data_IF_999740209816
#
_entry.id   IF_999740209816
#
_cell.length_a   1.000
_cell.length_b   1.000
_cell.length_c   1.000
_cell.angle_alpha   90.00
_cell.angle_beta   90.00
_cell.angle_gamma   90.00
#
_symmetry.space_group_name_H-M   'P 1'
#
loop_
_entity.id
_entity.type
_entity.pdbx_description
1 polymer ?
#
# COMPACT_ATOMS: atom_id res chain seq x y z
N UNK A 1 51.02 -58.99 95.80
CA UNK A 1 50.03 -57.80 96.06
C UNK A 1 50.36 -56.82 95.01
N UNK A 2 51.02 -56.68 93.79
CA UNK A 2 51.36 -55.67 92.79
C UNK A 2 50.36 -55.03 91.94
N UNK A 3 49.02 -55.53 91.98
CA UNK A 3 48.21 -55.25 91.48
C UNK A 3 47.25 -53.79 91.50
N UNK A 4 47.35 -53.00 92.59
CA UNK A 4 47.48 -52.04 93.02
C UNK A 4 48.14 -50.75 92.95
N UNK A 5 49.21 -50.82 92.61
CA UNK A 5 50.58 -49.86 92.47
C UNK A 5 49.97 -48.55 91.64
N UNK A 6 49.72 -49.12 90.30
CA UNK A 6 49.57 -47.92 89.66
C UNK A 6 48.32 -47.22 89.75
N UNK A 7 47.08 -47.87 90.08
CA UNK A 7 45.99 -47.01 90.34
C UNK A 7 46.52 -46.22 91.20
N UNK A 8 46.98 -46.63 92.04
CA UNK A 8 47.25 -45.47 93.89
C UNK A 8 48.21 -44.57 92.95
N UNK A 9 49.04 -44.89 92.22
CA UNK A 9 50.25 -43.75 92.14
C UNK A 9 49.27 -42.53 90.83
N UNK A 10 48.37 -43.15 89.91
CA UNK A 10 48.11 -42.44 89.39
C UNK A 10 46.61 -41.81 90.40
N UNK A 11 45.78 -41.98 91.55
CA UNK A 11 44.91 -41.52 91.98
C UNK A 11 46.09 -40.53 92.99
N UNK A 12 47.45 -40.47 93.25
CA UNK A 12 47.55 -39.60 94.48
C UNK A 12 48.80 -38.27 93.27
N UNK A 13 48.71 -38.94 91.96
CA UNK A 13 49.20 -37.73 90.94
C UNK A 13 47.91 -37.24 90.58
N UNK A 14 46.45 -37.46 90.50
CA UNK A 14 45.48 -36.96 90.03
C UNK A 14 45.13 -35.62 91.35
N UNK A 15 45.15 -36.28 92.75
CA UNK A 15 45.23 -35.66 93.82
C UNK A 15 46.40 -34.52 94.06
N UNK A 16 47.43 -34.56 93.61
CA UNK A 16 48.39 -33.51 93.12
C UNK A 16 48.09 -32.37 92.34
N UNK A 17 47.78 -33.25 91.05
CA UNK A 17 47.43 -32.61 89.87
C UNK A 17 46.46 -31.65 89.98
N UNK A 18 45.19 -32.14 90.27
CA UNK A 18 44.02 -31.61 90.51
C UNK A 18 43.29 -30.33 91.25
N UNK A 19 44.16 -29.50 92.42
CA UNK A 19 44.37 -28.25 93.02
C UNK A 19 45.19 -27.67 91.88
N UNK A 20 46.11 -27.96 91.11
CA UNK A 20 46.83 -27.16 89.77
C UNK A 20 45.77 -27.00 89.05
N UNK A 21 45.27 -28.09 88.25
CA UNK A 21 44.01 -27.51 87.44
C UNK A 21 42.79 -26.66 87.75
N UNK A 22 42.58 -27.07 89.12
CA UNK A 22 41.22 -26.31 89.76
C UNK A 22 41.59 -24.66 89.13
N UNK A 23 42.60 -24.60 90.09
CA UNK A 23 43.71 -22.90 89.90
C UNK A 23 44.39 -22.53 88.62
N UNK A 24 44.31 -23.14 87.54
CA UNK A 24 44.75 -22.96 86.43
C UNK A 24 43.29 -22.52 85.40
N UNK A 25 42.12 -23.32 85.74
CA UNK A 25 40.97 -23.44 84.83
C UNK A 25 40.71 -21.92 85.62
N UNK A 26 40.45 -21.84 87.39
CA UNK A 26 39.66 -20.61 87.74
C UNK A 26 40.21 -19.21 87.02
N UNK A 27 41.97 -19.74 86.67
CA UNK A 27 42.25 -18.14 86.23
C UNK A 27 41.85 -17.91 84.81
N UNK A 28 42.03 -18.83 84.05
CA UNK A 28 41.17 -19.08 82.68
C UNK A 28 39.74 -18.56 82.81
N UNK A 29 39.27 -18.36 83.54
CA UNK A 29 37.74 -18.46 83.61
C UNK A 29 37.58 -17.00 84.21
N UNK A 30 38.58 -16.49 85.04
CA UNK A 30 38.86 -15.05 85.43
C UNK A 30 39.66 -14.18 84.58
N UNK A 31 40.95 -14.46 83.66
CA UNK A 31 40.68 -13.83 82.61
C UNK A 31 39.59 -13.27 81.64
N UNK A 32 38.69 -14.53 81.35
CA UNK A 32 38.04 -14.23 80.48
C UNK A 32 36.57 -13.61 80.79
N UNK A 33 36.42 -13.59 82.26
CA UNK A 33 35.58 -12.66 82.64
C UNK A 33 36.06 -11.21 82.76
N UNK A 34 36.91 -11.35 82.63
CA UNK A 34 37.85 -9.92 83.08
C UNK A 34 37.92 -9.10 82.20
N UNK A 35 38.24 -9.75 80.80
CA UNK A 35 38.66 -9.21 79.38
C UNK A 35 36.84 -9.27 78.67
N UNK A 36 36.13 -9.97 78.83
CA UNK A 36 34.62 -9.61 78.38
C UNK A 36 34.00 -8.56 79.23
N UNK A 37 34.12 -8.35 81.16
CA UNK A 37 33.64 -7.03 81.71
C UNK A 37 34.10 -6.06 81.41
N UNK A 38 35.60 -5.58 81.23
CA UNK A 38 36.61 -4.60 80.67
C UNK A 38 35.93 -4.39 79.32
N UNK A 39 35.26 -5.18 78.59
CA UNK A 39 34.96 -4.91 77.18
C UNK A 39 33.23 -3.88 77.17
N UNK A 40 33.25 -4.25 78.21
CA UNK A 40 31.56 -3.83 78.56
C UNK A 40 31.22 -2.79 79.57
N UNK A 41 32.22 -1.79 79.71
CA UNK A 41 32.11 -0.80 80.03
C UNK A 41 30.69 0.37 79.83
N UNK A 42 30.45 1.38 80.42
CA UNK A 42 29.10 2.19 79.83
C UNK A 42 29.83 3.28 78.84
N UNK A 43 30.73 3.42 78.69
CA UNK A 43 31.97 4.53 77.96
C UNK A 43 32.16 3.55 76.87
N UNK A 44 32.08 2.23 76.48
CA UNK A 44 32.28 1.74 75.47
C UNK A 44 30.61 1.84 74.47
N UNK A 45 29.69 1.30 75.32
CA UNK A 45 28.31 1.33 75.19
C UNK A 45 28.11 2.59 74.14
N UNK A 46 28.23 3.69 75.36
CA UNK A 46 27.66 5.30 74.61
C UNK A 46 28.50 5.43 73.32
N UNK A 47 29.83 4.73 73.60
CA UNK A 47 30.50 5.06 72.00
C UNK A 47 30.21 4.02 70.71
N UNK A 48 29.17 2.94 70.66
CA UNK A 48 28.69 2.23 70.45
C UNK A 48 27.88 2.82 69.75
N UNK A 49 26.88 3.66 70.77
CA UNK A 49 25.78 4.18 70.55
C UNK A 49 26.06 5.09 69.75
N UNK A 50 26.98 5.94 69.71
CA UNK A 50 27.10 7.60 69.16
C UNK A 50 27.66 7.18 67.54
N UNK A 51 28.33 6.32 67.47
CA UNK A 51 28.95 5.43 66.43
C UNK A 51 27.97 5.21 64.86
N UNK A 52 27.07 4.59 66.22
CA UNK A 52 25.81 3.58 65.15
C UNK A 52 24.71 4.75 64.64
N UNK A 53 24.54 5.68 65.82
CA UNK A 53 23.72 7.33 65.58
C UNK A 53 24.43 7.75 64.14
N UNK A 54 25.86 8.31 64.61
CA UNK A 54 26.61 9.04 63.25
C UNK A 54 26.22 8.16 62.01
N UNK A 55 26.60 6.58 61.75
CA UNK A 55 26.03 6.16 60.62
C UNK A 55 24.65 6.08 60.43
N UNK A 56 23.69 6.09 61.30
CA UNK A 56 22.32 6.58 60.82
C UNK A 56 22.56 7.55 60.29
N UNK A 57 22.44 8.77 60.51
CA UNK A 57 22.44 10.09 60.51
C UNK A 57 23.29 10.04 59.16
N UNK A 58 24.46 9.63 59.06
CA UNK A 58 25.18 9.84 57.15
C UNK A 58 24.20 9.20 56.37
N UNK A 59 23.59 7.88 56.84
CA UNK A 59 23.15 6.89 55.67
C UNK A 59 21.78 7.52 55.08
N UNK A 60 20.93 8.70 56.26
CA UNK A 60 19.90 9.00 55.83
C UNK A 60 19.98 10.22 54.79
N UNK A 61 21.07 11.09 55.29
CA UNK A 61 21.51 12.06 54.10
C UNK A 61 22.03 11.61 52.86
N UNK A 62 22.87 10.83 53.30
CA UNK A 62 22.64 10.22 51.62
C UNK A 62 21.35 9.66 50.75
N UNK A 63 20.78 9.06 51.33
CA UNK A 63 19.61 8.43 50.72
C UNK A 63 18.49 9.75 50.53
N UNK A 64 18.24 10.77 51.38
CA UNK A 64 17.77 12.00 51.35
C UNK A 64 18.32 12.53 49.89
N UNK A 65 19.78 12.73 49.65
CA UNK A 65 20.41 13.21 48.50
C UNK A 65 20.28 12.30 47.01
N UNK A 66 20.85 10.91 47.30
CA UNK A 66 20.39 10.21 46.06
C UNK A 66 18.75 10.55 45.71
N UNK A 67 18.00 10.10 46.37
CA UNK A 67 16.16 10.18 46.20
C UNK A 67 16.19 11.49 45.66
N UNK A 68 16.37 12.71 46.22
CA UNK A 68 17.12 14.33 45.13
C UNK A 68 17.21 14.07 43.90
N UNK A 69 18.43 13.52 43.83
CA UNK A 69 18.91 12.67 42.60
C UNK A 69 18.37 12.54 41.28
N UNK A 70 17.71 11.19 41.86
CA UNK A 70 16.92 10.48 41.22
C UNK A 70 15.76 11.40 40.44
N UNK A 71 14.93 11.58 41.90
CA UNK A 71 13.92 12.76 40.80
C UNK A 71 14.11 13.73 40.06
N UNK A 72 14.95 14.62 40.00
CA UNK A 72 15.48 15.44 39.45
C UNK A 72 15.96 14.67 37.73
N UNK A 73 16.52 13.44 38.01
CA UNK A 73 17.07 12.90 36.87
C UNK A 73 15.51 12.11 35.90
N UNK A 74 15.00 11.90 36.41
CA UNK A 74 13.70 11.30 36.26
C UNK A 74 12.73 12.86 35.42
N UNK A 75 12.71 13.27 36.39
CA UNK A 75 12.01 14.57 35.89
C UNK A 75 12.80 15.53 34.44
N UNK A 76 13.76 15.56 34.37
CA UNK A 76 15.03 16.22 33.29
C UNK A 76 13.93 14.58 32.31
N UNK A 77 14.14 13.87 32.13
CA UNK A 77 13.99 12.34 31.49
C UNK A 77 12.64 13.05 30.67
N UNK A 78 11.49 12.91 31.79
CA UNK A 78 10.25 12.81 31.38
C UNK A 78 10.20 14.51 30.97
N UNK A 79 10.49 15.59 30.82
CA UNK A 79 10.98 17.01 30.32
C UNK A 79 11.25 16.66 28.78
N UNK A 80 12.16 16.00 28.57
CA UNK A 80 12.59 15.64 27.18
C UNK A 80 12.18 14.81 26.92
N UNK A 81 11.12 13.91 27.12
CA UNK A 81 10.16 13.13 26.38
C UNK A 81 9.22 13.81 26.11
N UNK A 82 8.51 14.80 26.38
CA UNK A 82 7.56 15.76 26.56
C UNK A 82 7.80 16.56 25.10
N UNK A 83 8.75 17.40 25.75
CA UNK A 83 9.04 18.24 23.95
C UNK A 83 9.36 17.16 22.69
N UNK A 84 10.32 15.82 22.50
CA UNK A 84 10.28 15.02 21.56
C UNK A 84 9.12 14.30 21.04
N UNK A 85 7.91 14.53 22.26
CA UNK A 85 6.01 13.57 22.04
C UNK A 85 5.86 14.58 20.92
N UNK A 86 5.54 16.29 21.77
CA UNK A 86 4.96 17.63 21.36
C UNK A 86 5.89 17.32 20.04
N UNK A 87 6.83 17.41 19.34
CA UNK A 87 7.45 17.92 17.99
C UNK A 87 6.57 16.78 17.41
N UNK A 88 7.28 15.53 17.85
CA UNK A 88 6.88 13.98 16.93
C UNK A 88 5.37 14.20 16.46
N UNK A 89 4.59 14.40 17.65
CA UNK A 89 2.75 14.22 17.36
C UNK A 89 2.78 15.31 16.33
N UNK A 90 3.37 17.07 16.45
CA UNK A 90 2.33 17.70 15.28
C UNK A 90 3.64 17.20 13.71
N UNK A 91 4.88 16.59 13.75
CA UNK A 91 5.51 16.44 12.38
C UNK A 91 5.05 15.43 12.21
N UNK A 92 4.00 14.19 12.56
CA UNK A 92 3.29 13.41 12.35
C UNK A 92 1.99 13.80 11.40
N UNK A 93 1.49 14.56 12.19
CA UNK A 93 0.14 15.30 12.04
C UNK A 93 0.20 16.23 10.91
N UNK A 94 0.95 17.20 10.78
CA UNK A 94 1.59 17.62 9.29
C UNK A 94 1.75 16.60 8.09
N UNK A 95 2.65 15.50 8.47
CA UNK A 95 2.79 14.64 7.49
C UNK A 95 1.38 13.83 7.09
N UNK A 96 0.79 13.43 8.15
CA UNK A 96 -0.37 12.87 7.39
C UNK A 96 -1.56 14.35 6.72
N UNK A 97 -1.54 15.35 7.01
CA UNK A 97 -2.01 16.42 6.50
C UNK A 97 -1.77 16.35 5.34
N UNK A 98 -0.35 16.31 4.66
CA UNK A 98 0.43 17.11 3.36
C UNK A 98 0.50 15.49 2.91
N UNK A 99 -0.12 14.33 3.07
CA UNK A 99 -0.12 13.21 2.52
C UNK A 99 -1.97 12.96 1.70
N UNK A 100 -2.65 13.74 2.61
CA UNK A 100 -3.85 13.65 2.36
C UNK A 100 -3.82 14.80 1.21
N UNK A 101 -3.21 15.86 1.32
CA UNK A 101 -3.61 16.99 0.21
C UNK A 101 -2.87 16.28 -1.36
N UNK A 102 -1.63 15.61 -1.01
CA UNK A 102 -1.11 15.27 -2.40
C UNK A 102 -2.00 14.18 -2.72
N UNK A 103 -2.78 13.49 -2.14
CA UNK A 103 -3.78 12.41 -2.42
C UNK A 103 -4.98 13.33 -3.18
N UNK A 104 -5.34 14.09 -2.72
CA UNK A 104 -6.29 15.18 -3.02
C UNK A 104 -6.48 15.75 -4.65
N UNK A 105 -4.91 16.25 -4.86
CA UNK A 105 -4.49 17.03 -5.74
C UNK A 105 -4.14 15.40 -6.89
N UNK A 106 -4.08 14.47 -6.42
CA UNK A 106 -3.79 13.64 -7.36
C UNK A 106 -5.12 12.77 -7.96
N UNK A 107 -6.01 12.86 -7.33
CA UNK A 107 -7.71 12.25 -7.58
C UNK A 107 -7.96 13.29 -8.60
N UNK A 108 -7.70 14.83 -8.05
CA UNK A 108 -8.08 15.80 -9.10
C UNK A 108 -7.80 15.81 -10.83
N UNK A 109 -6.48 15.84 -10.82
CA UNK A 109 -5.89 15.33 -12.00
C UNK A 109 -6.30 14.26 -13.01
N UNK A 110 -6.11 13.17 -11.54
CA UNK A 110 -7.29 12.15 -12.53
C UNK A 110 -8.33 12.14 -13.21
N UNK A 111 -9.01 13.50 -11.91
CA UNK A 111 -10.99 13.00 -12.55
C UNK A 111 -11.15 14.36 -13.56
N UNK A 112 -9.96 15.65 -13.98
CA UNK A 112 -9.72 16.27 -14.49
C UNK A 112 -10.03 15.49 -16.46
N UNK A 113 -8.49 14.43 -16.27
CA UNK A 113 -7.91 13.94 -17.44
C UNK A 113 -9.39 12.98 -17.93
N UNK A 114 -9.70 12.05 -16.86
CA UNK A 114 -10.79 11.82 -17.34
C UNK A 114 -12.16 12.34 -17.83
N UNK A 115 -12.51 13.46 -17.34
CA UNK A 115 -13.58 14.06 -18.27
C UNK A 115 -13.10 14.54 -19.40
N UNK A 116 -11.71 15.14 -19.81
CA UNK A 116 -11.28 15.52 -20.45
C UNK A 116 -11.48 14.49 -21.91
N UNK A 117 -11.01 13.19 -21.42
CA UNK A 117 -11.09 12.16 -22.12
C UNK A 117 -12.56 11.08 -22.56
N UNK A 118 -13.48 11.55 -21.85
CA UNK A 118 -14.88 11.31 -22.04
C UNK A 118 -15.17 12.18 -22.97
N UNK A 119 -15.30 13.45 -23.06
CA UNK A 119 -15.61 14.94 -24.00
C UNK A 119 -14.79 14.49 -25.24
N UNK A 120 -13.94 14.02 -25.24
CA UNK A 120 -13.19 13.43 -26.49
C UNK A 120 -13.43 12.53 -27.06
N UNK A 121 -13.62 11.31 -26.36
CA UNK A 121 -14.75 10.41 -26.87
C UNK A 121 -16.27 10.34 -27.41
N UNK A 122 -16.80 10.99 -26.46
CA UNK A 122 -18.14 11.06 -27.15
C UNK A 122 -18.04 11.87 -28.46
N UNK A 123 -17.16 13.19 -29.18
CA UNK A 123 -16.90 13.83 -29.50
C UNK A 123 -16.55 12.65 -31.01
N UNK A 124 -16.07 11.59 -30.76
CA UNK A 124 -15.51 10.86 -31.40
C UNK A 124 -16.63 10.29 -32.41
N UNK A 125 -17.22 9.46 -31.16
CA UNK A 125 -18.65 8.79 -31.36
C UNK A 125 -19.75 9.57 -31.94
N UNK A 126 -19.59 10.83 -31.60
CA UNK A 126 -20.40 11.61 -32.92
C UNK A 126 -20.20 11.97 -33.96
N UNK A 127 -19.27 12.07 -33.76
CA UNK A 127 -18.63 12.42 -35.46
C UNK A 127 -18.65 11.40 -36.20
N UNK A 128 -18.45 10.21 -35.63
CA UNK A 128 -18.39 8.54 -36.41
C UNK A 128 -19.76 8.49 -36.93
N UNK A 129 -21.30 8.65 -35.99
CA UNK A 129 -22.37 8.69 -36.23
C UNK A 129 -22.93 9.41 -37.38
N UNK A 130 -22.28 10.81 -36.87
CA UNK A 130 -22.44 11.58 -38.32
C UNK A 130 -21.64 11.38 -39.78
N UNK A 131 -20.46 10.95 -39.70
CA UNK A 131 -20.35 10.53 -40.91
C UNK A 131 -21.16 8.79 -41.51
N UNK A 132 -21.40 8.12 -40.75
CA UNK A 132 -22.20 6.78 -40.91
C UNK A 132 -23.73 7.45 -41.85
N UNK A 133 -24.08 8.36 -40.95
CA UNK A 133 -25.32 8.75 -41.82
C UNK A 133 -25.13 9.51 -42.90
N UNK A 134 -24.13 10.60 -43.07
CA UNK A 134 -23.45 10.51 -44.29
C UNK A 134 -23.55 9.87 -45.24
N UNK A 135 -23.06 8.73 -45.19
CA UNK A 135 -22.65 7.67 -45.76
C UNK A 135 -24.14 7.43 -46.55
N UNK A 136 -25.06 6.94 -45.61
CA UNK A 136 -26.18 6.25 -45.90
C UNK A 136 -26.58 7.29 -46.57
N UNK A 137 -26.99 8.45 -46.67
CA UNK A 137 -27.21 9.46 -47.16
C UNK A 137 -26.99 9.67 -48.29
N UNK A 138 -25.92 9.60 -48.81
CA UNK A 138 -25.49 9.49 -49.93
C UNK A 138 -26.00 7.89 -50.68
N UNK A 139 -25.68 7.37 -50.37
CA UNK A 139 -25.83 5.37 -50.85
C UNK A 139 -27.25 5.15 -50.57
N UNK A 140 -28.42 5.74 -50.15
CA UNK A 140 -29.92 5.51 -50.10
C UNK A 140 -30.47 5.81 -51.31
N UNK A 141 -31.40 4.61 -51.74
CA UNK A 141 -32.18 4.99 -52.80
C UNK A 141 -33.04 6.33 -52.57
N UNK A 142 -33.80 6.53 -51.31
CA UNK A 142 -34.54 8.35 -51.19
C UNK A 142 -33.49 9.09 -52.00
N UNK A 143 -32.17 9.30 -51.39
CA UNK A 143 -31.57 10.43 -51.79
C UNK A 143 -31.65 10.36 -53.38
N UNK A 144 -30.99 9.49 -54.06
CA UNK A 144 -30.98 9.02 -55.48
C UNK A 144 -32.72 9.37 -56.43
N UNK A 145 -33.80 9.42 -55.41
CA UNK A 145 -35.13 10.09 -55.84
C UNK A 145 -35.25 11.42 -55.31
N UNK A 146 -34.92 12.12 -53.91
CA UNK A 146 -34.61 13.28 -53.89
C UNK A 146 -33.21 13.83 -55.22
N UNK A 147 -32.77 13.94 -55.42
CA UNK A 147 -31.97 14.07 -56.75
C UNK A 147 -32.69 14.18 -58.08
N UNK A 148 -34.30 13.84 -58.25
CA UNK A 148 -35.00 13.53 -59.36
C UNK A 148 -35.25 12.47 -60.22
N UNK A 149 -34.20 11.73 -59.86
CA UNK A 149 -34.29 9.64 -60.24
C UNK A 149 -35.70 9.00 -60.18
N UNK A 150 -36.24 8.33 -60.91
CA UNK A 150 -37.24 7.75 -60.58
C UNK A 150 -37.39 6.12 -60.01
N UNK A 151 -37.88 5.58 -59.40
CA UNK A 151 -37.58 3.61 -59.46
C UNK A 151 -38.78 3.41 -59.80
N UNK A 152 -38.73 2.41 -61.30
CA UNK A 152 -39.45 1.90 -61.68
C UNK A 152 -39.67 0.45 -61.09
N UNK A 153 -41.12 0.03 -61.13
CA UNK A 153 -41.11 -1.28 -60.62
C UNK A 153 -42.12 -2.07 -61.20
N UNK A 154 -42.19 -3.21 -61.29
CA UNK A 154 -43.22 -3.65 -62.43
C UNK A 154 -44.52 -4.36 -61.26
N UNK A 155 -45.44 -4.56 -61.67
CA UNK A 155 -47.03 -4.94 -61.23
C UNK A 155 -47.02 -6.05 -60.00
N UNK A 156 -45.70 -6.58 -59.96
CA UNK A 156 -45.19 -7.18 -58.74
C UNK A 156 -44.40 -6.79 -58.19
N UNK A 157 -43.74 -5.51 -58.05
CA UNK A 157 -43.03 -4.45 -57.04
C UNK A 157 -41.93 -4.99 -57.30
N UNK A 158 -41.22 -5.66 -57.90
CA UNK A 158 -39.84 -5.54 -58.19
C UNK A 158 -38.83 -4.55 -59.35
N UNK A 159 -38.53 -3.72 -58.94
CA UNK A 159 -37.29 -2.94 -59.47
C UNK A 159 -37.07 -3.54 -61.07
N UNK A 160 -37.50 -2.50 -62.31
CA UNK A 160 -37.36 -2.60 -63.15
C UNK A 160 -35.96 -1.97 -63.55
N UNK A 161 -35.13 -2.84 -64.16
CA UNK A 161 -33.18 -1.98 -64.26
C UNK A 161 -33.08 -1.76 -65.79
N UNK A 162 -33.94 -2.67 -66.91
CA UNK A 162 -33.75 -2.50 -68.14
C UNK A 162 -35.13 -2.20 -69.38
N UNK A 163 -35.55 -1.33 -69.76
CA UNK A 163 -36.33 -1.06 -70.69
C UNK A 163 -36.57 -2.46 -71.70
N UNK A 164 -35.92 -2.96 -72.01
CA UNK A 164 -36.18 -4.62 -72.31
C UNK A 164 -36.26 -5.66 -72.08
N UNK A 165 -36.90 -5.51 -70.57
CA UNK A 165 -37.78 -6.53 -69.73
C UNK A 165 -39.16 -6.15 -69.94
N UNK A 166 -39.81 -4.68 -70.33
CA UNK A 166 -40.72 -4.49 -69.94
C UNK A 166 -41.52 -4.66 -71.11
N UNK A 167 -42.61 -5.33 -70.95
CA UNK A 167 -43.56 -6.24 -71.79
C UNK A 167 -44.26 -4.84 -72.50
N UNK A 168 -44.82 -4.89 -73.61
CA UNK A 168 -45.89 -4.41 -74.16
C UNK A 168 -47.27 -4.04 -73.29
N UNK A 169 -47.99 -3.31 -72.86
CA UNK A 169 -48.91 -2.64 -72.42
C UNK A 169 -48.86 -3.38 -70.93
N UNK A 170 -47.45 -3.55 -70.02
CA UNK A 170 -46.82 -3.77 -68.91
C UNK A 170 -47.74 -2.38 -68.11
N UNK A 171 -48.12 -2.64 -67.17
CA UNK A 171 -48.61 -1.90 -65.45
C UNK A 171 -47.22 -1.98 -64.98
N UNK A 172 -46.77 -0.58 -65.08
CA UNK A 172 -45.22 -0.43 -64.28
C UNK A 172 -45.70 1.27 -62.93
N UNK A 173 -45.35 0.49 -61.77
CA UNK A 173 -45.55 1.77 -60.68
C UNK A 173 -44.17 2.65 -60.67
N UNK A 174 -44.14 3.70 -60.90
CA UNK A 174 -43.05 4.28 -60.55
C UNK A 174 -42.90 5.70 -59.75
N UNK A 175 -41.79 5.39 -58.78
CA UNK A 175 -41.70 5.80 -57.66
C UNK A 175 -40.94 7.58 -57.71
N UNK A 176 -41.58 8.37 -57.13
CA UNK A 176 -40.90 9.62 -57.01
C UNK A 176 -40.44 9.81 -55.78
N UNK A 177 -39.42 11.20 -55.30
CA UNK A 177 -39.39 11.51 -54.18
C UNK A 177 -40.42 11.47 -52.85
N UNK A 178 -41.82 12.53 -53.66
CA UNK A 178 -43.22 12.63 -53.75
C UNK A 178 -44.37 11.99 -53.40
N UNK A 179 -43.74 10.76 -54.34
CA UNK A 179 -44.98 10.02 -54.09
C UNK A 179 -45.05 8.73 -55.51
N UNK A 180 -46.34 8.18 -55.65
CA UNK A 180 -45.82 7.09 -56.30
C UNK A 180 -47.07 7.44 -57.83
N UNK A 181 -46.71 7.01 -59.14
CA UNK A 181 -47.43 7.06 -60.20
C UNK A 181 -47.64 5.78 -61.05
N UNK A 182 -48.75 5.85 -61.28
CA UNK A 182 -48.98 4.26 -61.95
C UNK A 182 -48.77 4.83 -63.64
N UNK A 183 -47.70 3.90 -64.18
CA UNK A 183 -47.51 4.11 -66.19
C UNK A 183 -47.90 3.02 -66.50
N UNK A 184 -48.71 2.87 -68.09
CA UNK A 184 -48.28 2.14 -68.90
C UNK A 184 -47.41 1.73 -70.04
N UNK A 185 -46.99 1.14 -70.47
CA UNK A 185 -45.52 0.48 -71.47
C UNK A 185 -46.77 0.81 -72.87
N UNK A 186 -46.62 1.35 -73.85
CA UNK A 186 -47.25 1.71 -74.66
C UNK A 186 -46.16 0.53 -75.73
N UNK A 187 -47.27 0.34 -76.64
CA UNK A 187 -47.49 -1.10 -77.53
C UNK A 187 -46.40 -0.95 -78.35
N UNK A 188 -45.95 0.36 -78.95
CA UNK A 188 -44.82 0.94 -80.17
C UNK A 188 -43.10 1.10 -80.17
N UNK A 189 -42.94 -0.02 -80.00
CA UNK A 189 -41.94 -0.12 -79.83
C UNK A 189 -40.23 0.22 -80.62
N UNK A 190 -40.12 1.04 -80.50
CA UNK A 190 -38.20 1.36 -81.76
C UNK A 190 -37.38 0.08 -80.85
N UNK A 191 -36.85 -0.52 -82.31
CA UNK A 191 -36.21 -1.34 -81.69
C UNK A 191 -34.45 -0.79 -81.56
N UNK A 192 -33.93 -0.62 -80.57
CA UNK A 192 -32.80 0.14 -79.65
C UNK A 192 -31.83 -1.29 -79.66
N UNK A 193 -30.74 -1.47 -80.29
CA UNK A 193 -30.06 -2.37 -80.27
C UNK A 193 -29.45 -2.77 -78.66
N UNK A 194 -29.15 -3.86 -77.94
CA UNK A 194 -28.28 -4.67 -77.07
C UNK A 194 -26.48 -3.91 -77.23
N UNK A 195 -26.13 -3.66 -76.60
CA UNK A 195 -24.46 -3.41 -76.48
C UNK A 195 -23.81 -4.71 -76.27
N UNK A 196 -22.95 -5.38 -77.09
CA UNK A 196 -22.43 -6.30 -76.90
C UNK A 196 -21.37 -6.31 -75.60
N UNK A 197 -21.19 -7.00 -74.78
CA UNK A 197 -19.69 -7.17 -73.92
C UNK A 197 -18.44 -7.29 -74.91
N UNK A 198 -17.69 -6.56 -74.54
CA UNK A 198 -16.00 -6.80 -75.15
C UNK A 198 -15.46 -7.21 -73.71
N UNK A 199 -14.41 -8.13 -73.96
CA UNK A 199 -13.78 -9.30 -72.99
C UNK A 199 -12.26 -8.10 -72.45
N UNK A 200 -12.55 -8.94 -71.10
CA UNK A 200 -11.43 -8.13 -70.07
C UNK A 200 -9.71 -8.20 -71.08
N UNK A 201 -9.08 -7.34 -70.53
CA UNK A 201 -7.92 -7.23 -70.44
C UNK A 201 -6.81 -7.45 -69.23
N UNK A 202 -6.23 -8.47 -69.39
CA UNK A 202 -5.73 -9.77 -68.36
C UNK A 202 -4.38 -9.15 -67.54
N UNK A 203 -4.17 -8.93 -66.09
CA UNK A 203 -2.83 -8.77 -65.54
C UNK A 203 -1.87 -7.61 -65.16
N UNK A 204 -2.16 -6.77 -64.49
CA UNK A 204 -1.10 -6.10 -64.27
C UNK A 204 -0.35 -6.65 -63.32
N UNK A 205 1.12 -7.16 -63.40
CA UNK A 205 2.06 -7.86 -62.68
C UNK A 205 1.96 -6.98 -61.26
N UNK A 206 2.56 -7.49 -60.45
CA UNK A 206 3.15 -7.17 -58.64
C UNK A 206 4.31 -6.83 -59.21
N UNK A 207 4.28 -5.56 -58.47
CA UNK A 207 6.15 -5.12 -58.54
C UNK A 207 6.25 -4.70 -56.83
N UNK A 208 6.43 -5.58 -55.98
CA UNK A 208 6.72 -5.42 -54.28
C UNK A 208 7.07 -4.03 -54.13
N UNK A 209 6.98 -3.14 -53.33
CA UNK A 209 7.74 -2.06 -52.82
C UNK A 209 8.69 -2.66 -51.38
N UNK A 210 9.96 -2.14 -51.38
CA UNK A 210 10.59 -2.42 -50.79
C UNK A 210 10.22 -1.93 -49.03
N UNK A 211 10.61 -3.23 -47.96
CA UNK A 211 10.36 -3.42 -46.60
C UNK A 211 11.38 -2.10 -46.04
N UNK A 212 10.64 -1.09 -46.03
CA UNK A 212 11.52 -0.02 -44.60
C UNK A 212 12.23 -0.72 -43.67
N UNK A 213 12.79 -0.94 -43.42
CA UNK A 213 13.77 -1.32 -41.74
C UNK A 213 13.23 0.05 -41.24
N UNK A 214 12.97 -0.43 -40.11
CA UNK A 214 12.69 0.55 -38.65
C UNK A 214 13.07 -0.40 -37.45
N UNK A 215 14.80 -0.43 -37.26
CA UNK A 215 14.85 -0.67 -35.98
C UNK A 215 14.46 0.60 -35.12
N UNK A 216 14.23 0.57 -33.69
CA UNK A 216 14.49 1.38 -32.81
C UNK A 216 14.75 0.49 -32.01
N UNK A 217 16.12 -0.02 -31.28
CA UNK A 217 17.40 0.82 -29.99
C UNK A 217 17.08 0.43 -28.81
N UNK A 218 17.80 -0.44 -28.50
CA UNK A 218 17.99 -0.60 -26.70
C UNK A 218 17.41 0.71 -25.89
N UNK A 219 16.53 0.05 -25.23
CA UNK A 219 16.63 1.02 -24.22
C UNK A 219 17.00 -0.30 -22.67
N UNK A 220 18.45 -0.07 -22.45
CA UNK A 220 18.81 -0.37 -21.47
C UNK A 220 17.94 0.37 -20.33
N UNK A 221 17.98 -0.81 -19.53
CA UNK A 221 18.17 -1.00 -18.26
C UNK A 221 18.72 0.51 -17.33
N UNK A 222 18.03 0.91 -16.73
CA UNK A 222 18.64 1.96 -15.39
C UNK A 222 17.77 1.32 -14.03
N UNK A 223 18.72 0.98 -13.29
CA UNK A 223 18.45 1.30 -11.70
C UNK A 223 17.56 2.17 -11.16
#
# INVERSE_FOLDING_TARGET
SELLAIPRQRLDHLGAALPRGLKANTHAHFRRFASTSGRLTLRVLHGQISHARQRLTVSGERIALSARSLLRSRRERFTGLEVRFKASKLANAQAQRNAIARQRERTHRLAERAQRAMVTLLQRLDARVGQSGKLLAALSYRSVLARGFALVRDDAGHPVHAAASVAPNALLSIEFADGRVAATADGDRPAIAAPTPEPKPVTRESKPAPKRLVKPVDQGSLF
#
